data_IF_486905401705
#
_entry.id   IF_486905401705
#
_cell.length_a   1.000
_cell.length_b   1.000
_cell.length_c   1.000
_cell.angle_alpha   90.00
_cell.angle_beta   90.00
_cell.angle_gamma   90.00
#
_symmetry.space_group_name_H-M   'P 1'
#
loop_
_entity.id
_entity.type
_entity.pdbx_description
1 polymer ?
#
# COMPACT_ATOMS: atom_id res chain seq x y z
N UNK A 1 -6.25 -3.28 -9.39
CA UNK A 1 -5.86 -3.17 -8.25
C UNK A 1 -5.82 -1.56 -8.26
N UNK A 2 -4.63 -1.03 -8.39
CA UNK A 2 -4.16 0.27 -8.66
C UNK A 2 -5.15 1.47 -8.99
N UNK A 3 -6.16 1.30 -10.29
CA UNK A 3 -6.89 1.73 -10.76
C UNK A 3 -7.80 2.14 -9.40
N UNK A 4 -8.54 1.36 -8.75
CA UNK A 4 -9.40 1.26 -7.57
C UNK A 4 -8.93 2.22 -6.23
N UNK A 5 -7.75 2.44 -5.90
CA UNK A 5 -6.48 3.10 -5.30
C UNK A 5 -6.30 4.60 -5.68
N UNK A 6 -6.11 4.48 -6.54
CA UNK A 6 -6.18 5.96 -7.34
C UNK A 6 -7.83 6.68 -7.60
N UNK A 7 -9.40 6.42 -7.79
CA UNK A 7 -10.45 6.32 -7.79
C UNK A 7 -10.88 6.71 -6.07
N UNK A 8 -10.55 6.19 -5.30
CA UNK A 8 -10.51 6.22 -4.00
C UNK A 8 -9.54 7.64 -3.60
N UNK A 9 -8.56 7.66 -3.79
CA UNK A 9 -7.76 9.09 -3.46
C UNK A 9 -8.50 10.38 -3.78
N UNK A 10 -9.04 9.99 -5.19
CA UNK A 10 -9.74 11.09 -5.97
C UNK A 10 -11.21 12.06 -5.16
N UNK A 11 -11.67 10.54 -4.76
CA UNK A 11 -12.71 10.63 -4.17
C UNK A 11 -12.82 11.46 -2.98
N UNK A 12 -11.75 11.60 -2.46
CA UNK A 12 -10.91 12.54 -1.21
C UNK A 12 -10.60 11.31 0.16
N UNK A 13 -10.09 10.20 -0.55
CA UNK A 13 -9.72 9.57 0.49
C UNK A 13 -8.44 10.07 1.06
N UNK A 14 -8.02 9.88 2.44
CA UNK A 14 -6.75 10.51 2.65
C UNK A 14 -5.51 9.73 2.99
N UNK A 15 -5.64 8.02 2.58
CA UNK A 15 -5.31 7.02 2.33
C UNK A 15 -6.27 6.14 1.79
N UNK A 16 -5.54 5.40 0.98
CA UNK A 16 -6.49 4.22 0.04
C UNK A 16 -5.40 2.93 0.27
N UNK A 17 -6.03 1.53 0.09
CA UNK A 17 -5.03 0.43 0.46
C UNK A 17 -6.03 -0.67 -0.23
N UNK A 18 -5.29 -1.84 -0.93
CA UNK A 18 -6.24 -2.93 -1.25
C UNK A 18 -6.22 -3.61 0.16
N UNK A 19 -7.26 -4.54 0.23
CA UNK A 19 -7.56 -5.65 1.53
C UNK A 19 -7.84 -6.85 0.70
N UNK A 20 -6.89 -8.06 0.90
CA UNK A 20 -7.55 -9.63 0.06
C UNK A 20 -7.38 -10.49 1.46
N UNK A 21 -8.41 -11.03 1.42
CA UNK A 21 -8.45 -11.76 2.37
C UNK A 21 -8.52 -11.44 3.83
N UNK A 22 -9.25 -10.15 3.93
CA UNK A 22 -8.80 -9.62 5.03
C UNK A 22 -7.36 -9.16 5.52
N UNK A 23 -6.20 -9.09 4.87
CA UNK A 23 -4.72 -8.83 5.02
C UNK A 23 -4.90 -7.48 3.96
N UNK A 24 -4.43 -6.12 4.46
CA UNK A 24 -4.34 -5.16 3.62
C UNK A 24 -2.36 -5.89 3.27
N UNK A 25 -2.41 -5.28 1.28
CA UNK A 25 -1.23 -4.98 0.83
C UNK A 25 -0.98 -4.13 0.13
N UNK A 26 -0.44 -4.28 -0.98
CA UNK A 26 0.21 -2.51 -2.26
C UNK A 26 -0.51 -3.03 -3.07
N UNK A 27 -0.46 -1.46 -3.70
CA UNK A 27 -0.07 -0.18 -3.58
C UNK A 27 -0.85 0.37 -2.39
N UNK A 28 -0.07 0.80 -1.43
CA UNK A 28 -0.73 1.93 -0.97
C UNK A 28 -0.72 3.31 -1.11
N UNK A 29 -1.76 4.22 -1.38
CA UNK A 29 -1.69 5.56 -1.37
C UNK A 29 -1.95 6.66 -0.91
N UNK A 30 -1.31 7.58 -0.72
CA UNK A 30 -1.71 8.95 -0.12
C UNK A 30 -1.66 9.94 -1.15
N UNK A 31 -2.75 10.59 -0.17
CA UNK A 31 -3.44 11.85 -0.87
C UNK A 31 -2.18 12.95 -1.05
N UNK A 32 -2.65 14.07 -1.81
CA UNK A 32 -1.28 14.76 -1.66
C UNK A 32 -1.14 15.90 -0.45
N UNK A 33 -2.26 16.24 0.77
CA UNK A 33 -1.77 16.22 1.77
C UNK A 33 -0.69 15.61 2.42
N UNK A 34 -0.47 14.42 2.43
CA UNK A 34 0.83 13.92 3.46
C UNK A 34 2.06 14.26 2.26
N UNK A 35 2.25 14.89 1.42
CA UNK A 35 3.39 15.00 0.87
C UNK A 35 4.15 15.46 1.80
N UNK A 36 4.14 16.73 2.08
CA UNK A 36 5.00 17.91 3.40
C UNK A 36 5.35 16.09 3.95
N UNK A 37 4.38 15.87 4.62
CA UNK A 37 4.75 14.86 5.92
C UNK A 37 5.35 13.67 5.67
N UNK A 38 5.29 13.21 4.65
CA UNK A 38 6.24 11.80 3.68
C UNK A 38 7.57 12.46 3.18
N UNK A 39 8.21 13.45 2.97
CA UNK A 39 9.21 14.52 2.69
C UNK A 39 9.85 14.89 3.97
N UNK A 40 9.11 14.67 5.22
CA UNK A 40 9.64 15.03 6.56
C UNK A 40 10.55 13.96 7.01
N UNK A 41 10.04 12.66 6.25
CA UNK A 41 10.82 10.50 6.66
C UNK A 41 11.94 10.95 6.65
N UNK A 42 12.69 10.78 7.34
CA UNK A 42 14.10 10.81 7.27
C UNK A 42 14.81 9.49 7.40
N UNK A 43 15.56 8.48 7.06
CA UNK A 43 16.18 7.48 7.75
C UNK A 43 15.53 6.31 7.33
N UNK A 44 15.92 4.73 7.78
CA UNK A 44 15.28 3.50 7.68
C UNK A 44 14.19 3.12 8.29
N UNK A 45 14.18 3.76 9.99
CA UNK A 45 13.82 3.48 10.55
C UNK A 45 12.29 3.48 10.75
N UNK A 46 11.50 5.00 10.46
CA UNK A 46 9.97 5.17 10.45
C UNK A 46 9.64 5.81 8.83
N UNK A 47 9.32 4.46 7.86
CA UNK A 47 9.41 4.81 6.49
C UNK A 47 7.36 4.95 6.60
N UNK A 48 6.74 4.81 5.48
CA UNK A 48 5.39 5.01 5.06
C UNK A 48 4.99 3.93 6.06
N UNK A 49 5.31 3.18 6.40
CA UNK A 49 4.53 2.44 7.68
C UNK A 49 4.19 2.70 8.82
N UNK A 50 4.95 3.58 9.39
CA UNK A 50 4.77 4.19 10.55
C UNK A 50 3.62 4.93 10.57
N UNK A 51 3.22 6.21 9.57
CA UNK A 51 2.61 6.58 8.56
C UNK A 51 1.45 6.20 8.77
N UNK A 52 1.29 4.90 7.96
CA UNK A 52 0.17 4.19 8.32
C UNK A 52 -0.74 3.69 9.24
N UNK A 53 0.21 3.34 10.14
CA UNK A 53 -0.07 3.09 11.88
C UNK A 53 -0.22 4.09 12.46
N UNK A 54 0.05 5.26 12.53
CA UNK A 54 -0.52 6.87 13.05
C UNK A 54 -1.71 7.59 12.51
N UNK A 55 -1.91 6.69 10.93
CA UNK A 55 -3.16 7.45 10.62
C UNK A 55 -4.03 5.68 9.95
N UNK A 56 -3.83 4.96 11.17
CA UNK A 56 -4.94 3.42 10.75
C UNK A 56 -6.25 3.97 10.60
N UNK A 57 -7.00 4.91 10.94
CA UNK A 57 -8.59 5.05 11.11
C UNK A 57 -8.70 5.78 9.73
N UNK A 58 -7.59 6.70 9.26
CA UNK A 58 -7.81 7.25 7.85
C UNK A 58 -7.83 6.55 7.07
N UNK A 59 -7.37 5.14 6.96
CA UNK A 59 -7.11 4.23 5.51
C UNK A 59 -8.24 3.85 5.24
N UNK A 60 -8.75 4.26 3.63
CA UNK A 60 -10.01 3.08 2.96
C UNK A 60 -9.24 1.84 2.89
N UNK A 61 -10.08 1.00 3.27
CA UNK A 61 -9.88 -0.37 2.76
C UNK A 61 -10.50 -0.97 1.37
N UNK A 62 -9.94 -1.21 0.18
CA UNK A 62 -10.62 -1.15 -0.91
C UNK A 62 -10.53 -2.89 -0.95
N UNK A 63 -11.52 -3.73 -0.86
CA UNK A 63 -11.63 -5.15 -0.96
C UNK A 63 -11.42 -5.60 -2.54
N UNK A 64 -10.27 -6.47 -2.98
CA UNK A 64 -9.43 -6.61 -3.90
C UNK A 64 -9.75 -8.31 -3.96
N UNK A 65 -9.83 -8.92 -5.16
CA UNK A 65 -9.37 -10.13 -5.26
C UNK A 65 -8.52 -10.87 -6.00
N UNK A 66 -7.11 -9.46 -5.95
CA UNK A 66 -5.57 -9.82 -6.51
C UNK A 66 -5.04 -10.33 -4.93
N UNK A 67 -4.57 -11.79 -5.68
CA UNK A 67 -3.55 -11.80 -4.10
C UNK A 67 -1.73 -11.54 -4.32
N UNK A 68 -1.91 -10.67 -5.21
CA UNK A 68 -0.23 -9.72 -6.29
C UNK A 68 0.05 -8.75 -4.91
N UNK A 69 -1.58 -8.30 -4.15
CA UNK A 69 -1.34 -7.30 -3.60
C UNK A 69 -0.34 -7.32 -2.47
N UNK A 70 -0.88 -8.85 -1.87
CA UNK A 70 -0.04 -9.32 -0.37
C UNK A 70 1.32 -9.27 -0.87
N UNK A 71 2.29 -9.30 -1.77
CA UNK A 71 3.87 -9.55 -2.43
C UNK A 71 4.03 -8.49 -2.72
N UNK A 72 4.90 -8.20 -1.70
CA UNK A 72 6.21 -7.37 -2.77
C UNK A 72 7.29 -7.95 -2.60
N UNK A 73 7.94 -7.35 -3.97
CA UNK A 73 9.22 -7.41 -4.45
C UNK A 73 10.38 -6.87 -4.88
N UNK A 74 11.02 -6.62 -3.76
CA UNK A 74 11.84 -5.81 -3.68
C UNK A 74 13.15 -6.52 -4.03
N UNK A 75 13.72 -7.51 -4.31
CA UNK A 75 14.35 -7.97 -4.96
C UNK A 75 14.51 -9.43 -6.35
N UNK A 76 14.99 -9.27 -6.64
CA UNK A 76 14.95 -10.42 -7.81
C UNK A 76 14.95 -12.04 -7.27
N UNK A 77 15.58 -12.69 -5.82
CA UNK A 77 14.96 -13.45 -5.53
C UNK A 77 13.90 -13.50 -4.57
N UNK A 78 13.00 -12.35 -4.50
CA UNK A 78 11.54 -12.54 -4.01
C UNK A 78 10.54 -13.21 -5.06
N UNK A 79 11.15 -13.43 -6.49
CA UNK A 79 10.83 -13.95 -7.48
C UNK A 79 10.65 -15.34 -7.10
N UNK A 80 11.91 -16.24 -6.94
CA UNK A 80 11.72 -17.44 -6.82
C UNK A 80 11.44 -17.95 -5.71
N UNK A 81 10.57 -17.40 -4.54
CA UNK A 81 9.98 -17.86 -3.53
C UNK A 81 8.77 -17.12 -3.07
N UNK A 82 8.40 -16.63 -4.75
CA UNK A 82 7.31 -16.03 -4.82
C UNK A 82 6.06 -17.48 -5.33
N UNK A 83 5.20 -17.93 -5.05
CA UNK A 83 4.48 -19.58 -4.95
C UNK A 83 3.50 -18.93 -6.80
N UNK A 84 3.33 -17.68 -7.00
CA UNK A 84 2.45 -17.67 -7.83
C UNK A 84 3.18 -16.93 -9.11
N UNK A 85 4.53 -17.04 -8.83
CA UNK A 85 5.78 -16.64 -10.51
C UNK A 85 5.92 -17.78 -11.01
N UNK A 86 5.36 -18.50 -11.39
CA UNK A 86 5.82 -19.76 -11.83
C UNK A 86 6.17 -19.09 -13.05
N UNK A 87 7.37 -19.32 -13.63
CA UNK A 87 7.94 -19.31 -15.34
C UNK A 87 7.05 -20.46 -16.59
#
# INVERSE_FOLDING_TARGET
TITRVLAALKNGSPIAAPVYQGMRGHPVGFSASFGPALRALHGNAAGAHDMLHRHAADIELIACNDQGVLTDIDTPRDLLTNPFIRA
#
